data_IF_443271239818
#
_entry.id   IF_443271239818
#
_cell.length_a   1.000
_cell.length_b   1.000
_cell.length_c   1.000
_cell.angle_alpha   90.00
_cell.angle_beta   90.00
_cell.angle_gamma   90.00
#
_symmetry.space_group_name_H-M   'P 1'
#
loop_
_entity.id
_entity.type
_entity.pdbx_description
1 polymer ?
#
# COMPACT_ATOMS: atom_id res chain seq x y z
N UNK A 1 0.73 -14.46 -9.37
CA UNK A 1 2.08 -12.93 -9.55
C UNK A 1 2.94 -13.37 -10.23
N UNK A 2 3.60 -12.32 -11.13
CA UNK A 2 4.91 -12.30 -11.85
C UNK A 2 6.03 -12.20 -10.59
N UNK A 3 7.21 -12.76 -10.73
CA UNK A 3 8.83 -12.33 -10.20
C UNK A 3 9.32 -12.15 -11.32
N UNK A 4 10.17 -11.25 -11.51
CA UNK A 4 11.38 -10.85 -12.27
C UNK A 4 12.52 -11.11 -11.75
N UNK A 5 13.31 -11.41 -12.45
CA UNK A 5 14.99 -11.70 -11.95
C UNK A 5 15.59 -11.26 -13.24
N UNK A 6 16.94 -10.15 -12.76
CA UNK A 6 17.61 -9.53 -13.72
C UNK A 6 19.40 -10.15 -13.19
N UNK A 7 19.52 -10.14 -13.68
CA UNK A 7 21.57 -10.23 -13.85
C UNK A 7 22.16 -10.53 -15.09
N UNK A 8 22.95 -9.76 -15.35
CA UNK A 8 23.93 -9.79 -16.95
C UNK A 8 24.47 -10.66 -17.13
N UNK A 9 24.89 -11.91 -15.93
CA UNK A 9 25.47 -13.73 -15.54
C UNK A 9 24.37 -14.16 -16.07
N UNK A 10 24.11 -15.09 -17.36
CA UNK A 10 22.73 -15.84 -17.69
C UNK A 10 23.46 -17.22 -16.59
N UNK A 11 24.06 -17.61 -15.98
CA UNK A 11 24.83 -18.65 -15.65
C UNK A 11 23.38 -17.80 -13.95
N UNK A 12 23.74 -17.07 -13.41
CA UNK A 12 23.35 -16.70 -11.98
C UNK A 12 21.72 -16.54 -12.47
N UNK A 13 21.22 -15.94 -13.45
CA UNK A 13 19.89 -15.75 -14.01
C UNK A 13 19.39 -16.84 -13.98
N UNK A 14 19.95 -17.91 -14.64
CA UNK A 14 19.16 -19.16 -14.92
C UNK A 14 18.91 -19.97 -13.63
N UNK A 15 19.93 -19.83 -12.62
CA UNK A 15 20.32 -20.58 -11.54
C UNK A 15 19.15 -19.97 -10.22
N UNK A 16 19.10 -18.45 -10.47
CA UNK A 16 18.03 -18.04 -9.53
C UNK A 16 16.53 -18.37 -9.81
N UNK A 17 16.20 -18.56 -11.33
CA UNK A 17 15.14 -18.84 -11.57
C UNK A 17 14.76 -20.20 -11.38
N UNK A 18 15.87 -21.40 -11.76
CA UNK A 18 15.29 -22.62 -11.03
C UNK A 18 15.35 -22.37 -9.46
N UNK A 19 16.05 -21.70 -8.96
CA UNK A 19 15.44 -22.08 -7.82
C UNK A 19 14.12 -21.48 -7.14
N UNK A 20 13.76 -20.06 -7.53
CA UNK A 20 12.51 -19.76 -7.22
C UNK A 20 11.36 -20.14 -7.87
N UNK A 21 11.50 -21.14 -9.06
CA UNK A 21 10.35 -21.43 -9.71
C UNK A 21 10.00 -23.30 -9.07
N UNK A 22 11.49 -23.45 -8.43
CA UNK A 22 10.98 -24.80 -7.01
C UNK A 22 10.69 -24.58 -5.90
N UNK A 23 11.16 -23.17 -5.39
CA UNK A 23 11.18 -22.97 -3.86
C UNK A 23 9.51 -22.18 -4.10
N UNK A 24 9.31 -21.67 -4.53
CA UNK A 24 7.53 -21.17 -5.05
C UNK A 24 6.53 -21.77 -5.40
N UNK A 25 6.68 -23.31 -5.38
CA UNK A 25 5.94 -24.08 -5.81
C UNK A 25 5.34 -24.13 -7.09
N UNK A 26 5.63 -22.99 -8.18
CA UNK A 26 4.73 -22.95 -9.62
C UNK A 26 3.49 -22.02 -9.08
N UNK A 27 3.30 -21.57 -7.92
CA UNK A 27 2.30 -20.34 -7.80
C UNK A 27 2.61 -19.21 -8.36
N UNK A 28 3.79 -18.93 -9.06
CA UNK A 28 4.05 -17.79 -9.06
C UNK A 28 4.83 -17.56 -10.22
N UNK A 29 4.45 -17.05 -11.70
CA UNK A 29 5.34 -17.15 -12.94
C UNK A 29 6.89 -16.13 -12.69
N UNK A 30 7.72 -16.85 -12.57
CA UNK A 30 8.73 -16.84 -12.49
C UNK A 30 9.67 -16.29 -14.11
N UNK A 31 10.02 -14.92 -14.55
CA UNK A 31 11.35 -14.37 -15.61
C UNK A 31 12.34 -14.10 -15.35
N UNK A 32 13.27 -14.30 -16.67
CA UNK A 32 14.61 -13.81 -16.02
C UNK A 32 15.01 -13.58 -17.38
N UNK A 33 16.37 -12.51 -17.05
CA UNK A 33 16.53 -11.43 -18.35
C UNK A 33 18.03 -11.33 -18.21
N UNK A 34 18.95 -11.14 -18.69
CA UNK A 34 20.13 -11.04 -19.07
C UNK A 34 20.67 -8.78 -19.43
N UNK A 35 19.28 -8.66 -20.12
CA UNK A 35 19.63 -6.93 -20.44
C UNK A 35 18.48 -6.35 -19.41
N UNK A 36 18.80 -5.58 -18.89
CA UNK A 36 18.16 -5.01 -17.82
C UNK A 36 17.04 -3.54 -18.79
N UNK A 37 17.06 -3.17 -20.21
CA UNK A 37 16.62 -2.70 -20.93
C UNK A 37 15.26 -3.51 -21.59
N UNK A 38 15.49 -4.76 -21.83
CA UNK A 38 14.17 -5.81 -21.89
C UNK A 38 13.28 -5.95 -20.66
N UNK A 39 14.17 -6.02 -19.88
CA UNK A 39 13.54 -6.31 -18.42
C UNK A 39 12.74 -4.83 -18.09
N UNK A 40 12.97 -3.87 -18.23
CA UNK A 40 12.49 -2.60 -18.02
C UNK A 40 11.05 -2.63 -18.99
N UNK A 41 11.10 -2.60 -20.20
CA UNK A 41 10.13 -2.82 -21.38
C UNK A 41 9.07 -4.02 -20.49
N UNK A 42 9.73 -4.99 -20.17
CA UNK A 42 8.50 -6.32 -19.92
C UNK A 42 8.16 -5.39 -18.75
N UNK A 43 8.62 -5.20 -17.68
CA UNK A 43 7.79 -4.40 -16.59
C UNK A 43 6.80 -3.49 -16.54
N UNK A 44 7.28 -2.48 -17.32
CA UNK A 44 6.31 -1.35 -17.81
C UNK A 44 4.76 -2.24 -17.97
N UNK A 45 5.16 -3.15 -18.73
CA UNK A 45 3.95 -3.87 -19.75
C UNK A 45 3.04 -4.79 -18.50
N UNK A 46 4.01 -5.74 -17.82
CA UNK A 46 3.24 -6.77 -16.92
C UNK A 46 3.28 -6.70 -15.38
N UNK A 47 3.90 -5.62 -15.07
CA UNK A 47 4.18 -5.12 -13.03
C UNK A 47 3.71 -6.05 -12.45
N UNK A 48 5.21 -6.51 -12.74
CA UNK A 48 5.31 -7.76 -11.69
C UNK A 48 5.51 -7.27 -10.31
N UNK A 49 5.11 -8.11 -9.17
CA UNK A 49 5.22 -7.75 -7.60
C UNK A 49 6.32 -7.75 -7.31
N UNK A 50 7.31 -8.87 -7.52
CA UNK A 50 8.51 -8.60 -6.50
C UNK A 50 9.46 -8.65 -8.38
N UNK A 51 10.76 -7.81 -7.71
CA UNK A 51 12.04 -7.80 -8.80
C UNK A 51 12.74 -7.75 -8.42
N UNK A 52 13.93 -8.70 -8.84
CA UNK A 52 15.75 -9.22 -7.72
C UNK A 52 16.43 -8.83 -9.11
N UNK A 53 17.19 -7.86 -9.09
CA UNK A 53 17.68 -7.54 -9.62
C UNK A 53 19.41 -7.16 -9.28
N UNK A 54 20.58 -7.53 -10.46
CA UNK A 54 21.64 -7.08 -9.58
C UNK A 54 22.08 -5.32 -9.82
N UNK A 55 22.77 -5.24 -8.76
CA UNK A 55 23.15 -3.51 -8.76
C UNK A 55 24.27 -3.30 -9.90
N UNK A 56 24.92 -4.35 -10.18
CA UNK A 56 25.82 -4.05 -11.18
C UNK A 56 25.86 -4.48 -12.52
N UNK A 57 24.80 -3.64 -13.94
CA UNK A 57 24.71 -4.16 -14.96
C UNK A 57 25.35 -3.50 -15.88
N UNK A 58 25.47 -3.80 -16.97
CA UNK A 58 26.00 -2.55 -18.22
C UNK A 58 24.51 -1.85 -18.74
N UNK A 59 25.34 -0.64 -19.00
CA UNK A 59 24.04 0.35 -19.17
C UNK A 59 23.09 0.64 -17.90
N UNK A 60 22.06 -0.02 -17.90
CA UNK A 60 21.26 0.35 -17.27
C UNK A 60 21.32 -0.59 -15.71
N UNK A 61 22.41 0.39 -14.47
CA UNK A 61 22.45 -0.43 -13.63
C UNK A 61 21.23 -0.72 -12.78
N UNK A 62 21.28 -1.50 -11.04
CA UNK A 62 19.99 -1.98 -10.78
C UNK A 62 19.48 -0.47 -10.05
N UNK A 63 20.16 0.02 -9.84
CA UNK A 63 20.05 1.20 -8.81
C UNK A 63 18.86 2.26 -9.94
N UNK A 64 19.83 1.98 -11.15
CA UNK A 64 18.87 3.31 -12.34
C UNK A 64 17.18 2.46 -12.27
N UNK A 65 17.10 1.08 -12.86
CA UNK A 65 16.06 0.12 -12.54
C UNK A 65 14.94 0.57 -11.31
N UNK A 66 15.40 1.07 -10.43
CA UNK A 66 14.74 0.93 -8.96
C UNK A 66 14.31 1.87 -8.80
N UNK A 67 14.89 3.27 -9.58
CA UNK A 67 14.57 4.37 -9.62
C UNK A 67 13.21 4.67 -10.41
N UNK A 68 13.44 4.09 -12.02
CA UNK A 68 12.39 4.00 -12.79
C UNK A 68 11.09 3.73 -13.03
N UNK A 69 11.64 2.06 -11.56
CA UNK A 69 10.19 1.31 -11.48
C UNK A 69 9.43 1.97 -10.10
N UNK A 70 10.39 2.84 -9.18
CA UNK A 70 9.71 3.49 -7.95
C UNK A 70 8.91 4.63 -9.03
N UNK A 71 9.09 5.35 -9.94
CA UNK A 71 8.52 6.04 -10.40
C UNK A 71 7.17 6.01 -11.38
N UNK A 72 6.65 4.40 -11.89
CA UNK A 72 5.70 3.90 -12.21
C UNK A 72 4.54 3.64 -11.07
N UNK A 73 5.19 3.84 -9.70
CA UNK A 73 3.68 4.05 -8.15
C UNK A 73 2.96 2.80 -8.94
N UNK A 74 3.56 1.30 -8.77
CA UNK A 74 2.41 0.45 -8.70
C UNK A 74 3.07 -0.35 -7.38
N UNK A 75 3.79 -0.11 -6.73
CA UNK A 75 4.29 -1.27 -5.05
C UNK A 75 5.05 -1.81 -5.52
N UNK A 76 5.91 -2.40 -6.14
CA UNK A 76 6.58 -3.31 -6.50
C UNK A 76 7.62 -3.48 -5.44
N UNK A 77 7.92 -4.90 -5.06
CA UNK A 77 8.84 -5.07 -4.23
C UNK A 77 10.08 -5.33 -4.76
N UNK A 78 11.44 -4.58 -4.69
CA UNK A 78 12.62 -4.67 -5.21
C UNK A 78 13.42 -5.02 -3.93
N UNK A 79 14.18 -6.28 -4.83
CA UNK A 79 15.45 -6.51 -3.75
C UNK A 79 16.78 -6.81 -4.56
N UNK A 80 17.45 -6.24 -4.57
CA UNK A 80 19.15 -5.97 -4.91
C UNK A 80 19.90 -7.73 -4.64
N UNK A 81 20.61 -7.87 -5.98
CA UNK A 81 21.43 -8.92 -5.68
C UNK A 81 22.88 -8.32 -5.46
N UNK A 82 23.52 -8.09 -4.68
CA UNK A 82 25.12 -7.51 -4.43
C UNK A 82 26.10 -8.61 -4.35
N UNK A 83 27.23 -8.22 -4.57
CA UNK A 83 28.62 -8.78 -4.45
C UNK A 83 29.32 -8.65 -3.22
N UNK A 84 29.29 -7.36 -2.55
CA UNK A 84 29.48 -6.47 -1.97
C UNK A 84 28.83 -6.13 -0.75
N UNK A 85 29.27 -6.10 0.17
CA UNK A 85 28.67 -5.52 1.87
C UNK A 85 29.16 -4.12 1.87
N UNK A 86 28.82 -3.04 0.41
CA UNK A 86 29.20 -1.86 0.54
C UNK A 86 28.11 -0.98 1.40
N UNK A 87 28.57 0.07 1.93
CA UNK A 87 27.52 0.79 3.25
C UNK A 87 26.79 1.72 2.13
N UNK A 88 27.46 1.89 1.25
CA UNK A 88 26.46 3.09 -0.07
C UNK A 88 25.32 2.00 -0.42
N UNK A 89 25.05 0.90 -0.57
CA UNK A 89 23.70 0.20 -1.30
C UNK A 89 23.07 0.41 -0.30
N UNK A 90 23.22 0.53 0.90
CA UNK A 90 21.86 0.82 2.39
C UNK A 90 21.40 1.77 2.04
N UNK A 91 22.44 3.23 1.72
CA UNK A 91 21.84 4.39 1.63
C UNK A 91 20.95 4.59 0.23
N UNK A 92 21.52 4.08 -0.70
CA UNK A 92 20.44 4.07 -2.10
C UNK A 92 19.01 2.68 -1.93
N UNK A 93 19.30 1.76 -0.89
CA UNK A 93 17.93 1.02 -0.43
C UNK A 93 17.13 1.97 0.19
N UNK A 94 16.89 2.99 1.40
CA UNK A 94 16.24 3.70 1.61
C UNK A 94 15.99 4.86 0.78
N UNK A 95 16.64 5.55 0.01
CA UNK A 95 15.96 6.24 -1.11
C UNK A 95 15.14 5.81 -2.35
N UNK A 96 15.83 4.67 -2.72
CA UNK A 96 14.94 3.88 -3.78
C UNK A 96 13.89 3.07 -2.93
N UNK A 97 13.37 3.06 -1.93
CA UNK A 97 12.47 2.42 -1.52
C UNK A 97 12.61 0.70 -1.76
N UNK A 98 14.32 0.33 -1.58
CA UNK A 98 14.18 -1.14 -1.96
C UNK A 98 13.96 -2.18 -0.58
N UNK A 99 13.38 -2.84 -1.03
CA UNK A 99 12.77 -3.67 -0.02
C UNK A 99 13.53 -4.83 0.79
N UNK A 100 14.45 -5.06 0.28
CA UNK A 100 15.85 -5.84 0.88
C UNK A 100 16.63 -6.20 -0.21
N UNK A 101 18.24 -6.91 0.05
CA UNK A 101 18.98 -7.73 -0.52
C UNK A 101 19.61 -8.63 -0.34
N UNK A 102 20.18 -9.25 -1.57
CA UNK A 102 20.74 -10.55 -1.34
C UNK A 102 22.30 -10.75 -1.78
N UNK A 103 22.96 -10.85 -0.59
CA UNK A 103 24.64 -11.05 -0.67
C UNK A 103 24.99 -12.01 -2.19
N UNK A 104 25.70 -11.56 -2.86
CA UNK A 104 26.40 -12.92 -3.73
C UNK A 104 27.73 -13.56 -2.93
N UNK A 105 27.62 -15.14 -3.46
CA UNK A 105 27.00 -15.99 -3.90
C UNK A 105 25.52 -16.03 -3.02
N UNK A 106 24.62 -16.22 -3.53
CA UNK A 106 23.15 -16.44 -3.30
C UNK A 106 23.03 -17.97 -2.15
N UNK A 107 22.14 -17.80 -1.26
CA UNK A 107 21.78 -18.58 -0.41
C UNK A 107 20.65 -19.44 -0.97
N UNK A 108 19.92 -20.11 -1.13
CA UNK A 108 18.63 -20.77 -1.91
C UNK A 108 17.63 -20.37 -1.12
N UNK A 109 18.30 -20.84 0.58
CA UNK A 109 17.03 -20.61 1.63
C UNK A 109 16.71 -19.09 1.71
N UNK A 110 17.67 -18.61 1.91
CA UNK A 110 18.00 -16.96 1.89
C UNK A 110 16.83 -16.37 0.99
N UNK A 111 17.45 -16.33 -0.01
CA UNK A 111 16.60 -16.12 -1.78
C UNK A 111 14.98 -16.68 -1.33
N UNK A 112 15.09 -18.04 -1.09
CA UNK A 112 13.64 -17.95 -1.25
C UNK A 112 12.48 -17.37 -0.11
N UNK A 113 13.33 -17.16 0.83
CA UNK A 113 12.98 -16.48 2.06
C UNK A 113 12.28 -15.09 2.09
N UNK A 114 13.33 -14.57 1.35
CA UNK A 114 13.61 -13.03 1.09
C UNK A 114 12.04 -12.55 0.27
N UNK A 115 12.37 -13.94 -0.79
CA UNK A 115 11.27 -13.70 -2.06
C UNK A 115 9.76 -13.54 -1.33
N UNK A 116 9.35 -14.72 -0.30
CA UNK A 116 8.35 -14.87 -0.08
C UNK A 116 7.80 -13.72 0.82
N UNK A 117 9.08 -13.14 1.81
CA UNK A 117 8.63 -11.90 1.99
C UNK A 117 8.20 -11.02 1.45
N UNK A 118 9.10 -10.90 0.31
CA UNK A 118 8.56 -9.60 -0.72
C UNK A 118 7.09 -9.65 -0.77
N UNK A 119 6.63 -11.48 -1.43
CA UNK A 119 5.32 -11.40 -2.13
C UNK A 119 4.42 -10.96 -0.89
N UNK A 120 4.51 -11.42 0.13
CA UNK A 120 3.34 -11.25 1.37
C UNK A 120 3.30 -10.19 0.90
N UNK A 121 4.43 -9.22 1.18
CA UNK A 121 4.59 -7.72 1.73
C UNK A 121 3.42 -6.81 0.31
N UNK A 122 4.01 -7.45 -1.04
CA UNK A 122 3.18 -6.75 -1.89
C UNK A 122 1.76 -6.85 -2.04
N UNK A 123 1.48 -8.23 -1.56
CA UNK A 123 -0.18 -8.87 -1.59
C UNK A 123 -1.08 -7.87 -0.35
N UNK A 124 -0.21 -7.38 1.03
CA UNK A 124 -1.10 -6.83 2.04
C UNK A 124 -0.59 -5.89 1.34
N UNK A 125 0.06 -4.62 0.04
CA UNK A 125 -0.12 -3.50 0.30
C UNK A 125 -1.26 -3.51 -1.18
N UNK A 126 -1.64 -4.03 -1.68
CA UNK A 126 -2.17 -3.75 -2.71
C UNK A 126 -4.03 -4.15 -2.09
N UNK A 127 -3.86 -4.94 -1.07
CA UNK A 127 -5.20 -5.42 -0.26
C UNK A 127 -5.73 -4.62 0.34
N UNK A 128 -4.81 -3.91 1.18
CA UNK A 128 -5.07 -2.45 1.64
C UNK A 128 -5.75 -1.27 0.86
N UNK A 129 -4.82 -1.00 -0.08
CA UNK A 129 -5.09 0.06 -1.49
C UNK A 129 -6.33 -0.03 -1.84
N UNK A 130 -6.91 -1.24 -2.61
CA UNK A 130 -8.34 -2.36 -2.66
C UNK A 130 -9.61 -2.06 -1.65
N UNK A 131 -9.02 -2.26 -0.84
CA UNK A 131 -9.92 -2.22 0.49
C UNK A 131 -10.04 -0.37 1.19
N UNK A 132 -9.40 0.65 0.81
CA UNK A 132 -9.35 2.01 0.88
C UNK A 132 -9.85 2.25 -0.04
N UNK A 133 -9.96 1.76 -1.74
CA UNK A 133 -10.61 2.22 -2.18
C UNK A 133 -11.94 1.80 -2.58
N UNK A 134 -12.45 0.98 -2.02
CA UNK A 134 -14.03 0.66 -1.84
C UNK A 134 -14.51 1.37 -0.59
N UNK A 135 -13.83 1.50 0.04
CA UNK A 135 -13.99 2.57 1.12
C UNK A 135 -14.35 3.78 0.85
N UNK A 136 -13.60 4.73 -0.12
CA UNK A 136 -13.64 5.77 -0.38
C UNK A 136 -15.02 6.14 -1.59
N UNK A 137 -15.26 5.12 -2.40
CA UNK A 137 -16.65 4.68 -2.97
C UNK A 137 -17.86 4.67 -2.46
N UNK A 138 -17.63 3.53 -1.40
CA UNK A 138 -19.03 3.42 -0.79
C UNK A 138 -19.20 5.09 0.15
N UNK A 139 -18.26 5.76 0.59
CA UNK A 139 -18.07 7.11 1.22
C UNK A 139 -18.97 7.81 0.43
N UNK A 140 -17.92 8.32 -1.24
CA UNK A 140 -19.00 9.08 -1.51
C UNK A 140 -20.28 8.67 -2.54
N UNK A 141 -20.73 7.26 -2.78
CA UNK A 141 -21.97 7.20 -3.10
C UNK A 141 -22.73 7.32 -1.95
N UNK A 142 -22.64 7.19 -0.63
CA UNK A 142 -23.61 7.55 0.64
C UNK A 142 -23.50 8.81 1.48
N UNK A 143 -22.77 9.65 0.74
CA UNK A 143 -22.07 10.93 1.86
C UNK A 143 -23.70 11.31 1.94
N UNK A 144 -24.52 11.53 0.99
CA UNK A 144 -26.15 11.76 1.68
C UNK A 144 -26.58 11.25 2.88
N UNK A 145 -26.94 10.04 2.82
CA UNK A 145 -27.79 9.41 3.85
C UNK A 145 -25.83 9.28 5.10
N UNK A 146 -24.95 9.18 5.29
CA UNK A 146 -24.58 10.09 6.03
C UNK A 146 -24.05 10.61 6.53
N UNK A 147 -24.73 12.04 5.79
CA UNK A 147 -25.18 13.14 6.54
C UNK A 147 -26.06 13.59 7.21
N UNK A 148 -27.55 13.02 6.64
CA UNK A 148 -28.65 12.56 7.38
C UNK A 148 -28.05 12.39 9.14
N UNK A 149 -27.65 10.78 8.80
CA UNK A 149 -27.75 9.80 10.03
C UNK A 149 -26.53 10.78 11.13
N UNK A 150 -25.80 11.46 10.33
CA UNK A 150 -24.79 12.07 11.78
C UNK A 150 -25.89 13.51 11.70
N UNK A 151 -26.64 14.15 10.99
CA UNK A 151 -27.94 15.37 11.50
C UNK A 151 -28.78 14.75 12.27
N UNK A 152 -29.50 13.37 12.19
CA UNK A 152 -29.94 12.53 13.14
C UNK A 152 -29.00 12.56 14.25
N UNK A 153 -27.83 11.89 14.67
CA UNK A 153 -27.47 11.71 15.71
C UNK A 153 -27.37 13.13 16.73
N UNK A 154 -26.99 14.37 15.89
CA UNK A 154 -26.96 15.34 16.76
C UNK A 154 -27.73 15.98 17.16
N UNK A 155 -28.91 15.81 16.57
CA UNK A 155 -30.34 15.98 17.27
C UNK A 155 -31.06 15.14 18.51
N UNK A 156 -31.44 14.30 17.98
CA UNK A 156 -32.01 13.06 19.38
C UNK A 156 -31.20 12.09 19.92
N UNK A 157 -29.85 12.16 19.63
CA UNK A 157 -29.06 11.23 20.59
C UNK A 157 -27.74 12.19 21.67
N UNK A 158 -27.40 12.14 23.03
CA UNK A 158 -26.74 12.50 23.20
C UNK A 158 -24.97 12.26 23.22
N UNK A 159 -24.61 12.25 22.08
CA UNK A 159 -23.48 12.31 21.88
C UNK A 159 -22.52 13.45 22.01
N UNK A 160 -21.59 13.50 22.81
CA UNK A 160 -20.67 14.36 23.15
C UNK A 160 -19.00 14.23 22.49
N UNK A 161 -19.08 15.15 21.00
CA UNK A 161 -18.26 15.26 19.90
C UNK A 161 -17.35 16.06 21.02
N UNK A 162 -15.94 16.25 20.69
CA UNK A 162 -14.59 17.08 20.59
C UNK A 162 -14.71 17.94 20.04
N UNK A 163 -14.26 18.99 19.84
CA UNK A 163 -14.34 20.19 19.28
C UNK A 163 -13.81 19.56 17.94
N UNK A 164 -12.40 19.07 18.27
CA UNK A 164 -11.69 18.24 17.09
C UNK A 164 -12.68 17.73 16.49
N UNK A 165 -13.24 16.80 16.57
CA UNK A 165 -13.94 15.86 16.25
C UNK A 165 -15.07 15.85 15.58
N UNK A 166 -15.93 17.30 16.20
CA UNK A 166 -16.88 18.20 15.48
C UNK A 166 -16.46 19.16 14.06
N UNK A 167 -15.08 19.60 14.03
CA UNK A 167 -14.86 20.47 13.15
C UNK A 167 -13.75 18.83 12.00
N UNK A 168 -13.50 18.08 12.14
CA UNK A 168 -13.35 16.92 11.29
C UNK A 168 -14.50 16.47 10.35
N UNK A 169 -15.87 16.16 11.20
CA UNK A 169 -16.99 16.01 10.82
C UNK A 169 -17.98 16.79 10.08
N UNK A 170 -17.35 18.03 10.33
CA UNK A 170 -18.16 18.92 9.19
C UNK A 170 -17.40 19.41 7.69
N UNK A 171 -16.00 19.46 7.85
CA UNK A 171 -15.35 19.40 6.74
C UNK A 171 -15.34 18.11 6.25
N UNK A 172 -15.82 16.91 6.37
CA UNK A 172 -15.54 15.80 5.59
C UNK A 172 -17.16 15.52 4.96
N UNK A 173 -17.65 15.85 5.70
CA UNK A 173 -19.43 15.78 5.13
C UNK A 173 -20.15 16.97 4.42
N UNK A 174 -19.12 18.34 4.40
CA UNK A 174 -19.48 19.43 4.13
C UNK A 174 -21.07 20.44 4.64
N UNK A 175 -20.97 20.00 6.01
CA UNK A 175 -22.08 20.64 6.52
C UNK A 175 -21.83 21.75 7.09
N UNK A 176 -22.32 22.76 6.75
CA UNK A 176 -21.98 24.13 7.54
C UNK A 176 -22.80 24.41 8.75
N UNK A 177 -22.64 24.18 9.44
CA UNK A 177 -23.23 24.37 11.27
C UNK A 177 -22.94 25.75 11.83
N UNK A 178 -23.87 26.42 11.53
CA UNK A 178 -23.34 28.21 11.97
C UNK A 178 -24.28 28.24 13.48
N UNK A 179 -23.40 27.56 14.85
CA UNK A 179 -23.89 27.86 16.11
C UNK A 179 -25.01 26.65 16.83
N UNK A 180 -24.44 27.16 18.10
CA UNK A 180 -24.96 26.00 19.23
C UNK A 180 -25.89 26.25 19.22
N UNK A 181 -27.15 27.12 18.47
CA UNK A 181 -28.27 27.59 18.80
C UNK A 181 -29.90 26.46 18.84
N UNK A 182 -29.75 25.20 18.28
CA UNK A 182 -30.66 24.17 17.59
C UNK A 182 -30.99 23.36 18.85
N UNK A 183 -29.79 23.12 19.91
CA UNK A 183 -30.04 21.72 20.98
C UNK A 183 -31.20 22.44 22.06
N UNK A 184 -31.33 23.64 22.40
CA UNK A 184 -32.02 24.21 23.72
C UNK A 184 -33.82 23.79 23.49
N UNK A 185 -33.98 23.71 22.38
CA UNK A 185 -36.19 23.88 21.85
C UNK A 185 -36.16 22.34 22.19
N UNK A 186 -35.45 21.00 22.12
CA UNK A 186 -36.32 19.90 22.29
C UNK A 186 -36.36 19.12 23.67
N UNK A 187 -35.71 19.90 24.42
CA UNK A 187 -35.73 19.14 25.99
C UNK A 187 -37.01 19.87 26.97
N UNK A 188 -37.40 20.83 26.72
CA UNK A 188 -38.67 21.83 27.05
C UNK A 188 -40.01 21.55 27.36
N UNK A 189 -40.17 20.51 25.62
CA UNK A 189 -41.59 20.20 25.64
C UNK A 189 -41.70 18.77 26.54
N UNK A 190 -40.94 18.39 26.62
CA UNK A 190 -41.44 16.90 27.28
C UNK A 190 -41.40 16.57 28.74
N UNK A 191 -40.79 17.94 29.47
CA UNK A 191 -41.05 18.33 30.80
C UNK A 191 -42.70 18.79 30.76
N UNK A 192 -43.36 19.85 30.37
CA UNK A 192 -44.45 20.48 30.45
C UNK A 192 -45.48 19.79 30.15
N UNK A 193 -45.46 18.22 29.86
CA UNK A 193 -46.38 17.31 29.80
C UNK A 193 -46.37 16.23 31.09
N UNK A 194 -45.41 16.58 31.81
CA UNK A 194 -45.54 15.46 32.99
C UNK A 194 -45.86 16.49 34.11
N UNK A 195 -45.78 17.79 34.15
CA UNK A 195 -46.47 18.68 35.45
C UNK A 195 -48.06 18.79 35.19
N UNK A 196 -48.48 18.52 34.15
CA UNK A 196 -50.36 18.72 34.26
C UNK A 196 -51.21 17.57 34.82
N UNK A 197 -50.45 16.32 35.39
CA UNK A 197 -51.40 15.33 35.55
C UNK A 197 -51.51 14.96 37.02
N UNK A 198 -51.00 15.80 37.85
CA UNK A 198 -51.01 16.07 38.82
C UNK A 198 -51.46 16.87 40.05
N UNK A 199 -52.25 17.90 39.42
CA UNK A 199 -53.26 18.98 39.92
C UNK A 199 -54.66 18.24 40.08
#
# INVERSE_FOLDING_TARGET
MKVVIIDDEPLISDKLKRIMETGLRGMHTVCAFTDAQTALDYIEQEKPGVILTDIRMPGITGIGLAKQINQMDYGAKIVFLTGYAEFEYARYGIEYKVFDYLLKPVDEREAIKCINRAISAFHAEQKYTEMYQIFQDYFVKNQELIRQQFVEKLFFQPVIFSEKQMELQKQKLRIAINGYRVVAVSYTHLRAHETLSDL
#
